data_IF_545777392018
#
_entry.id   IF_545777392018
#
_cell.length_a   1.000
_cell.length_b   1.000
_cell.length_c   1.000
_cell.angle_alpha   90.00
_cell.angle_beta   90.00
_cell.angle_gamma   90.00
#
_symmetry.space_group_name_H-M   'P 1'
#
loop_
_entity.id
_entity.type
_entity.pdbx_description
1 polymer ?
#
# COMPACT_ATOMS: atom_id res chain seq x y z
N UNK A 1 8.76 10.91 -15.48
CA UNK A 1 7.90 10.80 -14.25
C UNK A 1 8.40 10.70 -12.80
N UNK A 2 8.19 11.73 -12.32
CA UNK A 2 8.52 12.00 -10.69
C UNK A 2 7.18 12.24 -9.78
N UNK A 3 7.28 11.42 -8.70
CA UNK A 3 6.64 12.45 -8.19
C UNK A 3 7.35 12.23 -6.27
N UNK A 4 7.09 13.11 -5.25
CA UNK A 4 7.31 13.04 -4.15
C UNK A 4 6.54 12.03 -3.05
N UNK A 5 7.17 11.26 -2.49
CA UNK A 5 6.61 10.27 -1.58
C UNK A 5 6.71 11.05 -0.43
N UNK A 6 5.72 11.69 0.91
CA UNK A 6 5.85 12.28 1.73
C UNK A 6 5.94 11.30 2.86
N UNK A 7 7.47 11.81 3.46
CA UNK A 7 7.09 10.99 5.52
C UNK A 7 6.09 11.79 5.73
N UNK A 8 5.83 11.19 7.52
CA UNK A 8 5.27 12.31 8.27
C UNK A 8 6.04 13.35 8.85
N UNK A 9 6.93 13.43 8.74
CA UNK A 9 8.33 13.94 9.16
C UNK A 9 9.14 14.76 7.90
N UNK A 10 9.67 15.83 7.64
CA UNK A 10 9.36 16.48 6.73
C UNK A 10 11.03 15.85 5.94
N UNK A 11 11.73 15.82 6.66
CA UNK A 11 13.27 15.43 6.70
C UNK A 11 13.09 13.93 5.79
N UNK A 12 11.88 12.99 6.58
CA UNK A 12 12.12 11.71 5.87
C UNK A 12 10.94 11.41 4.23
N UNK A 13 10.55 12.36 3.52
CA UNK A 13 10.26 12.33 2.10
C UNK A 13 10.92 11.65 1.06
N UNK A 14 10.65 11.50 0.23
CA UNK A 14 11.49 10.54 -0.94
C UNK A 14 11.40 10.74 -2.41
N UNK A 15 11.66 10.86 -2.74
CA UNK A 15 11.56 11.47 -4.92
C UNK A 15 11.59 10.07 -4.66
N UNK A 16 10.13 9.90 -5.45
CA UNK A 16 9.97 8.26 -6.36
C UNK A 16 9.93 8.36 -7.95
N UNK A 17 10.78 7.99 -8.80
CA UNK A 17 10.81 7.77 -10.07
C UNK A 17 12.34 8.22 -10.19
N UNK A 18 12.57 8.09 -12.14
CA UNK A 18 13.84 8.32 -12.62
C UNK A 18 14.93 6.89 -12.28
N UNK A 19 15.77 7.42 -11.93
CA UNK A 19 16.90 6.42 -12.04
C UNK A 19 17.19 6.06 -10.18
N UNK A 20 16.52 6.21 -9.25
CA UNK A 20 16.27 6.02 -7.74
C UNK A 20 16.05 5.06 -7.34
N UNK A 21 16.23 4.48 -6.66
CA UNK A 21 15.85 3.10 -5.89
C UNK A 21 15.79 3.66 -4.29
N UNK A 22 14.28 2.47 -3.97
CA UNK A 22 14.00 2.90 -2.69
C UNK A 22 13.91 1.21 -2.16
N UNK A 23 14.61 1.19 -1.29
CA UNK A 23 14.01 -0.19 -0.18
C UNK A 23 12.88 -0.17 0.59
N UNK A 24 11.88 -0.69 0.58
CA UNK A 24 11.16 -0.36 1.92
C UNK A 24 10.62 -1.95 2.34
N UNK A 25 9.90 -2.08 3.41
CA UNK A 25 8.61 -3.46 3.69
C UNK A 25 7.51 -3.38 2.74
N UNK A 26 6.96 -4.51 2.55
CA UNK A 26 5.75 -5.34 1.91
C UNK A 26 5.66 -6.08 2.39
N UNK A 27 4.39 -6.99 2.05
CA UNK A 27 3.84 -8.11 2.59
C UNK A 27 2.48 -8.05 3.20
N UNK A 28 1.99 -8.87 4.05
CA UNK A 28 0.79 -9.18 4.74
C UNK A 28 0.61 -10.62 5.31
N UNK A 29 2.20 -10.90 6.03
CA UNK A 29 2.16 -11.96 6.95
C UNK A 29 1.00 -12.18 7.98
N UNK A 30 0.44 -13.05 7.97
CA UNK A 30 -0.72 -13.59 9.47
C UNK A 30 -0.08 -14.08 10.42
N UNK A 31 0.56 -14.29 10.80
CA UNK A 31 0.93 -14.66 11.76
C UNK A 31 3.00 -14.26 12.37
N UNK A 32 3.54 -14.29 13.08
CA UNK A 32 4.48 -13.55 13.02
C UNK A 32 5.36 -14.84 14.22
N UNK A 33 7.21 -14.50 13.71
CA UNK A 33 7.81 -15.81 14.33
C UNK A 33 7.79 -15.17 15.95
N UNK A 34 7.62 -15.70 17.31
CA UNK A 34 7.71 -15.16 18.32
C UNK A 34 8.96 -15.66 19.05
N UNK A 35 10.16 -14.91 19.42
CA UNK A 35 11.49 -14.81 20.05
C UNK A 35 11.87 -15.61 21.16
N UNK A 36 10.61 -15.64 21.92
CA UNK A 36 10.71 -16.09 22.97
C UNK A 36 10.36 -17.64 23.29
N UNK A 37 9.15 -17.76 22.66
CA UNK A 37 8.72 -18.92 22.69
C UNK A 37 9.34 -19.84 21.55
N UNK A 38 9.89 -19.40 20.64
CA UNK A 38 10.04 -19.75 19.15
C UNK A 38 9.22 -21.03 18.34
N UNK A 39 7.72 -20.07 18.27
CA UNK A 39 6.67 -20.37 17.53
C UNK A 39 6.01 -19.20 16.87
N UNK A 40 5.23 -19.63 16.16
CA UNK A 40 4.56 -18.93 15.41
C UNK A 40 3.40 -19.03 16.56
N UNK A 41 3.21 -17.33 15.81
CA UNK A 41 1.30 -16.91 16.05
C UNK A 41 0.47 -16.05 15.71
N UNK A 42 -0.50 -16.07 15.80
CA UNK A 42 -1.10 -14.58 15.32
C UNK A 42 -0.64 -13.52 15.41
N UNK A 43 -0.24 -12.95 14.02
CA UNK A 43 -0.15 -11.21 14.59
C UNK A 43 -1.19 -10.48 14.72
N UNK A 44 -1.10 -9.73 15.74
CA UNK A 44 -1.94 -8.52 16.47
C UNK A 44 -2.17 -7.50 15.73
N UNK A 45 -2.06 -6.53 16.65
CA UNK A 45 -2.56 -4.77 15.90
C UNK A 45 -1.35 -4.48 16.40
N UNK A 46 -0.54 -4.84 17.38
CA UNK A 46 0.52 -4.46 18.58
C UNK A 46 1.86 -4.56 17.34
N UNK A 47 2.18 -5.93 16.61
CA UNK A 47 2.72 -6.37 16.29
C UNK A 47 3.05 -5.43 14.48
N UNK A 48 1.84 -5.12 14.08
CA UNK A 48 1.92 -3.94 12.94
C UNK A 48 2.36 -2.46 13.66
N UNK A 49 2.25 -2.19 14.65
CA UNK A 49 2.76 -0.97 15.43
C UNK A 49 4.25 -0.97 15.70
N UNK A 50 4.55 -2.29 16.16
CA UNK A 50 6.35 -2.63 16.47
C UNK A 50 7.32 -2.53 15.37
N UNK A 51 6.24 -3.45 14.37
CA UNK A 51 7.69 -3.34 13.12
C UNK A 51 7.48 -2.27 12.49
N UNK A 52 6.37 -1.46 12.12
CA UNK A 52 6.56 0.12 11.80
C UNK A 52 7.90 1.17 12.57
N UNK A 53 8.10 0.71 13.94
CA UNK A 53 8.64 1.40 14.83
C UNK A 53 10.64 0.69 14.43
N UNK A 54 10.31 -0.67 14.23
CA UNK A 54 11.38 -1.16 14.01
C UNK A 54 11.89 -0.24 12.60
N UNK A 55 11.15 -0.39 12.00
CA UNK A 55 11.48 -0.69 10.05
C UNK A 55 11.97 1.25 10.29
N UNK A 56 11.45 2.49 11.35
CA UNK A 56 11.44 3.99 11.43
C UNK A 56 13.23 3.79 11.84
N UNK A 57 13.85 3.12 12.68
CA UNK A 57 15.44 3.13 13.00
C UNK A 57 16.50 3.06 11.71
N UNK A 58 15.68 1.93 11.04
CA UNK A 58 16.45 1.02 10.29
C UNK A 58 16.98 2.39 8.96
N UNK A 59 17.96 2.66 8.95
CA UNK A 59 18.84 3.50 7.87
C UNK A 59 18.51 3.24 6.32
N UNK A 60 18.42 1.95 6.04
CA UNK A 60 19.05 1.64 4.87
C UNK A 60 17.43 1.15 3.65
N UNK A 61 16.15 1.77 4.82
CA UNK A 61 15.17 1.36 4.29
C UNK A 61 14.42 2.39 4.55
N UNK A 62 13.57 2.39 3.46
CA UNK A 62 13.35 4.29 3.08
C UNK A 62 11.65 4.19 3.30
N UNK A 63 10.93 3.23 3.00
CA UNK A 63 9.43 3.18 3.31
C UNK A 63 9.01 1.86 4.38
N UNK A 64 8.17 2.37 4.98
CA UNK A 64 7.15 1.40 5.33
C UNK A 64 5.67 0.93 5.03
N UNK A 65 5.87 -0.32 3.79
CA UNK A 65 4.21 -0.66 3.61
C UNK A 65 4.08 -1.91 5.09
N UNK A 66 3.07 -1.93 5.37
CA UNK A 66 2.24 -2.79 6.20
C UNK A 66 2.87 -4.29 5.73
N UNK A 67 3.65 -4.70 6.79
CA UNK A 67 4.21 -6.09 6.40
C UNK A 67 3.31 -7.31 7.14
N UNK A 68 2.08 -6.87 8.35
CA UNK A 68 1.36 -8.33 8.68
C UNK A 68 0.03 -7.77 8.85
N UNK A 69 -0.47 -8.53 8.27
CA UNK A 69 -2.23 -8.26 8.90
C UNK A 69 -2.98 -8.81 10.16
N UNK A 70 -3.03 -7.75 11.36
CA UNK A 70 -3.70 -8.19 12.40
C UNK A 70 -5.15 -8.46 12.26
N UNK A 71 -4.88 -10.10 13.69
CA UNK A 71 -5.95 -10.87 13.51
C UNK A 71 -7.12 -10.94 14.31
N UNK A 72 -6.45 -9.44 15.38
CA UNK A 72 -7.21 -9.99 16.52
C UNK A 72 -8.29 -8.68 16.36
N UNK A 73 -8.73 -8.51 15.03
CA UNK A 73 -10.29 -7.55 14.46
C UNK A 73 -11.13 -8.73 13.80
N UNK A 74 -12.13 -8.59 13.98
CA UNK A 74 -13.35 -9.30 12.74
C UNK A 74 -13.80 -8.59 11.57
N UNK A 75 -14.27 -7.30 12.00
CA UNK A 75 -14.55 -6.05 10.96
C UNK A 75 -13.52 -5.18 10.28
N UNK A 76 -13.41 -5.66 8.93
CA UNK A 76 -12.83 -5.03 8.16
C UNK A 76 -12.58 -3.39 7.94
N UNK A 77 -13.54 -2.87 8.60
CA UNK A 77 -13.45 -1.39 8.47
C UNK A 77 -12.45 -0.90 9.93
N UNK A 78 -12.78 -1.85 11.20
CA UNK A 78 -11.69 -1.97 12.35
C UNK A 78 -10.25 -2.14 11.72
N UNK A 79 -10.10 -3.11 11.37
CA UNK A 79 -8.92 -3.84 10.38
C UNK A 79 -7.84 -2.66 9.89
N UNK A 80 -8.86 -2.03 8.68
CA UNK A 80 -8.20 -0.90 8.22
C UNK A 80 -7.58 0.31 8.24
N UNK A 81 -8.52 0.91 9.52
CA UNK A 81 -8.60 1.91 10.10
C UNK A 81 -7.82 1.28 11.56
N UNK A 82 -7.87 1.08 12.13
CA UNK A 82 -6.49 0.71 13.02
C UNK A 82 -5.14 0.27 12.60
N UNK A 83 -5.15 -0.43 11.24
CA UNK A 83 -3.86 -0.49 10.97
C UNK A 83 -3.41 0.50 10.02
N UNK A 84 -4.24 1.39 9.70
CA UNK A 84 -3.56 2.80 9.22
C UNK A 84 -3.40 3.84 10.62
N UNK A 85 -4.21 3.32 11.52
CA UNK A 85 -3.35 4.56 12.45
C UNK A 85 -2.24 3.99 13.48
N UNK A 86 -1.65 2.79 13.04
CA UNK A 86 -0.77 1.84 14.16
C UNK A 86 0.52 2.11 13.29
N UNK A 87 0.32 2.18 11.84
CA UNK A 87 1.70 2.20 10.56
C UNK A 87 1.57 3.99 10.93
N UNK A 88 0.68 4.76 10.79
CA UNK A 88 1.20 5.87 10.67
C UNK A 88 1.82 6.75 12.37
N UNK A 89 1.15 5.75 13.41
CA UNK A 89 1.89 6.15 14.95
C UNK A 89 3.54 5.18 15.16
N UNK A 90 3.73 4.22 14.11
CA UNK A 90 4.97 3.84 14.06
C UNK A 90 5.71 4.03 13.40
N UNK A 91 5.68 5.06 12.50
CA UNK A 91 7.20 5.40 11.11
C UNK A 91 6.93 6.73 11.36
N UNK A 92 8.06 7.15 11.38
CA UNK A 92 8.14 8.68 10.39
C UNK A 92 8.19 8.79 8.88
N UNK A 93 8.30 7.82 8.19
CA UNK A 93 8.83 7.33 7.32
C UNK A 93 7.51 7.27 6.10
N UNK A 94 7.58 7.60 4.90
CA UNK A 94 6.54 7.31 4.15
C UNK A 94 6.22 5.86 3.95
N UNK A 95 4.51 5.73 4.53
CA UNK A 95 4.01 4.54 4.40
C UNK A 95 3.04 4.27 3.52
N UNK A 96 2.71 2.54 3.83
CA UNK A 96 1.38 2.42 3.00
C UNK A 96 0.50 1.18 3.35
N UNK A 97 -0.40 1.20 3.36
CA UNK A 97 -1.43 -0.08 3.68
C UNK A 97 -2.65 -0.38 2.22
N UNK A 98 -3.42 -1.21 2.70
CA UNK A 98 -4.66 -1.48 1.86
C UNK A 98 -5.68 -1.45 2.67
N UNK A 99 -6.97 -1.25 1.43
CA UNK A 99 -8.23 -0.71 2.18
C UNK A 99 -9.13 -2.41 1.31
N UNK A 100 -9.83 -2.42 2.22
CA UNK A 100 -11.15 -3.41 2.15
C UNK A 100 -12.54 -2.65 1.16
N UNK A 101 -12.66 -1.80 1.32
CA UNK A 101 -13.72 -0.73 1.16
C UNK A 101 -13.56 0.47 0.60
N UNK A 102 -14.17 1.39 -0.26
CA UNK A 102 -13.78 2.82 -1.02
C UNK A 102 -14.08 3.39 0.78
N UNK A 103 -15.13 3.26 1.48
CA UNK A 103 -15.84 4.09 2.59
C UNK A 103 -14.49 4.58 3.68
N UNK A 104 -13.74 3.43 3.72
CA UNK A 104 -12.23 3.14 4.69
C UNK A 104 -10.97 3.81 3.77
N UNK A 105 -10.72 3.78 2.93
CA UNK A 105 -10.37 5.03 2.01
C UNK A 105 -10.56 6.49 2.87
N UNK A 106 -11.85 6.49 2.74
CA UNK A 106 -12.26 8.48 2.84
C UNK A 106 -12.31 8.44 4.55
N UNK A 107 -12.35 7.38 5.38
CA UNK A 107 -12.36 7.84 6.47
C UNK A 107 -10.76 7.68 7.28
N UNK A 108 -9.71 6.99 6.33
CA UNK A 108 -8.32 6.72 6.76
C UNK A 108 -7.99 8.10 6.41
N UNK A 109 -8.32 8.98 5.16
CA UNK A 109 -7.72 10.01 5.10
C UNK A 109 -8.16 11.55 5.68
N UNK A 110 -9.53 11.43 6.79
CA UNK A 110 -9.80 12.08 7.33
C UNK A 110 -9.37 12.05 8.37
N UNK A 111 -9.08 10.81 9.15
CA UNK A 111 -7.48 10.43 10.17
C UNK A 111 -6.72 11.30 9.84
N UNK A 112 -5.91 11.05 8.90
CA UNK A 112 -4.79 11.63 8.32
C UNK A 112 -4.87 13.01 8.09
N UNK A 113 -5.84 13.58 7.99
CA UNK A 113 -5.96 15.26 7.81
C UNK A 113 -6.13 15.22 9.48
N UNK A 114 -6.47 14.43 10.26
CA UNK A 114 -6.44 15.52 11.73
C UNK A 114 -4.97 15.28 12.39
N UNK A 115 -4.34 14.01 11.94
CA UNK A 115 -3.01 13.84 12.51
C UNK A 115 -2.01 15.00 11.47
N UNK A 116 -2.52 15.48 10.72
CA UNK A 116 -1.68 16.42 9.88
C UNK A 116 -2.11 18.33 10.03
N UNK A 117 -2.72 18.40 11.32
CA UNK A 117 -3.19 19.54 12.09
C UNK A 117 -4.84 19.92 11.53
N UNK A 118 -5.49 18.96 11.55
CA UNK A 118 -6.99 18.85 11.38
C UNK A 118 -7.89 20.02 10.62
N UNK A 119 -7.13 20.06 9.40
CA UNK A 119 -7.50 20.77 8.13
C UNK A 119 -7.83 19.97 7.39
N UNK A 120 -8.88 20.03 7.11
CA UNK A 120 -9.64 18.83 5.51
C UNK A 120 -8.53 19.08 4.37
N UNK A 121 -7.90 17.53 3.75
CA UNK A 121 -7.38 18.24 2.82
C UNK A 121 -6.12 18.08 3.00
N UNK A 122 -5.56 18.44 4.15
CA UNK A 122 -3.96 18.34 4.69
C UNK A 122 -2.79 17.16 4.02
N UNK A 123 -3.60 15.64 3.94
CA UNK A 123 -3.16 14.92 3.54
C UNK A 123 -2.87 15.17 1.77
N UNK A 124 -4.28 15.42 1.03
CA UNK A 124 -4.19 14.73 -0.39
C UNK A 124 -2.74 16.31 -0.72
N UNK A 125 -2.17 17.39 0.04
CA UNK A 125 -1.40 18.30 -0.06
C UNK A 125 -0.36 17.90 -0.10
N UNK A 126 -0.06 16.55 1.22
CA UNK A 126 1.22 16.00 1.62
C UNK A 126 0.81 14.67 1.72
N UNK A 127 0.71 13.76 0.60
CA UNK A 127 0.21 12.51 1.45
C UNK A 127 1.75 11.28 1.30
N UNK A 128 1.56 11.29 2.52
CA UNK A 128 2.53 10.13 3.55
C UNK A 128 2.14 8.71 3.36
N UNK A 129 1.08 8.53 3.22
CA UNK A 129 0.00 7.15 2.98
C UNK A 129 0.18 6.82 1.92
N UNK A 130 0.36 5.78 0.81
CA UNK A 130 0.56 5.07 -0.82
C UNK A 130 -0.71 4.15 -0.56
N UNK A 131 -1.65 3.61 -0.97
CA UNK A 131 -2.59 2.67 -1.44
C UNK A 131 -1.56 1.44 -1.62
N UNK A 132 -1.91 0.51 -1.01
CA UNK A 132 -1.39 -0.87 -1.96
C UNK A 132 -2.75 -1.44 -2.54
N UNK A 133 -2.97 -1.08 -3.85
CA UNK A 133 -4.04 -1.74 -4.65
C UNK A 133 -3.92 -3.13 -5.36
N UNK A 134 -4.27 -4.09 -5.19
CA UNK A 134 -4.15 -5.46 -6.18
C UNK A 134 -5.90 -5.04 -6.61
N UNK A 135 -5.84 -4.33 -7.72
CA UNK A 135 -7.44 -4.15 -8.53
C UNK A 135 -7.54 -4.91 -9.21
N UNK A 136 -6.66 -6.15 -9.39
CA UNK A 136 -6.86 -7.47 -10.12
C UNK A 136 -6.78 -8.46 -9.64
N UNK A 137 -7.47 -9.39 -9.99
CA UNK A 137 -7.84 -11.11 -9.88
C UNK A 137 -7.06 -11.25 -10.99
N UNK A 138 -5.85 -11.85 -11.35
CA UNK A 138 -5.65 -12.31 -12.47
C UNK A 138 -6.05 -13.77 -12.55
N UNK A 139 -6.64 -14.01 -14.16
CA UNK A 139 -5.99 -13.40 -15.31
C UNK A 139 -7.12 -12.44 -15.74
N UNK A 140 -6.33 -10.98 -15.78
CA UNK A 140 -7.00 -9.53 -16.89
C UNK A 140 -8.74 -9.54 -16.12
N UNK A 141 -8.87 -9.91 -14.62
CA UNK A 141 -9.92 -9.19 -14.41
C UNK A 141 -9.94 -8.19 -13.24
N UNK A 142 -10.67 -7.30 -13.27
CA UNK A 142 -10.90 -6.70 -12.18
C UNK A 142 -12.12 -7.00 -10.91
N UNK A 143 -10.81 -6.94 -9.67
CA UNK A 143 -11.47 -6.90 -8.25
C UNK A 143 -12.46 -5.40 -8.11
N UNK A 144 -13.65 -5.97 -8.02
CA UNK A 144 -14.61 -4.57 -7.92
C UNK A 144 -14.34 -3.64 -6.68
N UNK A 145 -14.39 -4.23 -5.83
CA UNK A 145 -14.07 -3.66 -4.21
C UNK A 145 -12.38 -3.07 -4.31
N UNK A 146 -11.26 -3.63 -4.55
CA UNK A 146 -10.19 -2.61 -5.32
C UNK A 146 -9.85 -1.94 -6.08
N UNK A 147 -11.22 -1.87 -6.97
CA UNK A 147 -11.34 -0.73 -8.09
C UNK A 147 -12.39 0.32 -7.54
N UNK A 148 -13.34 -0.12 -6.55
CA UNK A 148 -13.79 0.51 -6.10
C UNK A 148 -13.16 1.82 -5.17
N UNK A 149 -12.30 0.86 -3.85
CA UNK A 149 -11.63 1.45 -3.31
C UNK A 149 -9.92 2.54 -4.40
N UNK A 150 -9.84 1.89 -5.43
CA UNK A 150 -8.93 2.78 -6.26
C UNK A 150 -9.96 4.01 -6.95
N UNK A 151 -10.56 4.25 -7.00
CA UNK A 151 -11.31 5.33 -7.03
C UNK A 151 -11.64 6.46 -6.32
N UNK A 152 -11.89 6.24 -4.88
CA UNK A 152 -11.90 6.46 -3.98
C UNK A 152 -10.48 7.18 -3.50
N UNK A 153 -9.13 6.30 -3.69
CA UNK A 153 -8.00 6.54 -3.61
C UNK A 153 -7.56 7.65 -4.41
N UNK A 154 -7.97 7.79 -5.60
CA UNK A 154 -7.70 8.82 -6.52
C UNK A 154 -8.43 10.01 -6.17
N UNK A 155 -9.59 9.85 -5.59
CA UNK A 155 -10.70 11.35 -5.36
C UNK A 155 -9.74 12.16 -3.77
N UNK A 156 -9.25 11.38 -3.07
CA UNK A 156 -8.75 11.42 -1.64
C UNK A 156 -7.32 12.25 -2.15
N UNK A 157 -6.62 11.72 -3.47
CA UNK A 157 -5.39 12.50 -3.32
C UNK A 157 -4.19 11.62 -2.62
N UNK A 158 -4.28 10.40 -2.42
CA UNK A 158 -3.40 9.13 -2.53
C UNK A 158 -2.84 8.49 -3.39
N UNK A 159 -1.60 8.72 -3.41
CA UNK A 159 -0.98 7.95 -4.80
C UNK A 159 -0.91 6.09 -4.39
N UNK A 160 -1.11 5.86 -5.58
CA UNK A 160 -1.38 4.37 -5.77
C UNK A 160 -0.47 3.32 -6.30
N UNK A 161 -0.04 2.13 -5.74
CA UNK A 161 0.57 1.31 -6.14
C UNK A 161 -0.52 0.08 -6.67
N UNK A 162 -0.38 -0.04 -7.54
CA UNK A 162 -0.96 -0.50 -8.68
C UNK A 162 -0.59 -1.86 -8.81
N UNK A 163 -0.86 -2.95 -8.18
CA UNK A 163 -0.26 -3.95 -7.93
C UNK A 163 -1.24 -5.25 -8.76
N UNK A 164 0.15 -5.79 -9.45
CA UNK A 164 -0.86 -7.41 -10.46
C UNK A 164 0.55 -8.26 -9.93
N UNK A 165 -0.49 -9.16 -9.54
CA UNK A 165 0.11 -10.51 -8.67
C UNK A 165 0.04 -11.83 -9.12
N UNK A 166 0.04 -12.30 -10.58
CA UNK A 166 -0.11 -13.50 -11.51
C UNK A 166 1.16 -14.41 -11.30
N UNK A 167 0.77 -15.52 -10.99
CA UNK A 167 1.41 -16.68 -10.99
C UNK A 167 1.36 -17.72 -12.06
N UNK A 168 3.18 -17.38 -12.49
CA UNK A 168 2.98 -18.72 -14.07
C UNK A 168 2.86 -19.69 -13.63
N UNK A 169 1.87 -20.32 -14.49
CA UNK A 169 1.56 -21.45 -14.77
C UNK A 169 -0.08 -21.38 -13.92
N UNK A 170 -0.28 -21.02 -13.28
CA UNK A 170 -1.55 -20.66 -12.28
C UNK A 170 -2.54 -19.96 -12.56
N UNK A 171 -2.23 -19.00 -12.91
CA UNK A 171 -2.89 -17.32 -12.78
C UNK A 171 -2.62 -16.47 -13.94
N UNK A 172 -1.21 -16.59 -14.81
CA UNK A 172 -0.37 -16.39 -15.78
C UNK A 172 0.09 -17.33 -16.59
N UNK A 173 -0.01 -17.35 -17.77
CA UNK A 173 0.93 -18.27 -18.47
C UNK A 173 2.11 -18.82 -18.11
N UNK A 174 2.70 -19.98 -17.92
CA UNK A 174 3.53 -20.72 -17.59
C UNK A 174 4.86 -19.76 -18.04
N UNK A 175 4.63 -19.73 -19.41
CA UNK A 175 5.87 -18.98 -19.82
C UNK A 175 6.37 -17.40 -19.66
N UNK A 176 7.56 -17.41 -19.15
CA UNK A 176 7.59 -15.91 -18.30
C UNK A 176 7.52 -14.58 -19.11
N UNK A 177 8.30 -15.06 -20.23
CA UNK A 177 7.26 -13.65 -21.28
C UNK A 177 6.05 -13.52 -21.06
N UNK A 178 5.46 -14.36 -21.43
CA UNK A 178 3.71 -14.22 -20.80
C UNK A 178 3.36 -13.97 -19.92
N UNK A 179 3.84 -14.15 -18.85
CA UNK A 179 3.31 -13.52 -17.32
C UNK A 179 3.53 -12.51 -17.06
N UNK A 180 4.93 -11.88 -17.73
CA UNK A 180 5.36 -10.71 -17.64
C UNK A 180 4.54 -10.10 -18.52
N UNK A 181 4.14 -10.11 -19.74
CA UNK A 181 3.34 -9.26 -20.74
C UNK A 181 1.55 -9.45 -19.92
N UNK A 182 1.32 -10.55 -19.57
CA UNK A 182 -0.30 -10.29 -18.88
C UNK A 182 0.05 -9.07 -17.56
N UNK A 183 0.74 -9.01 -16.61
CA UNK A 183 1.19 -8.38 -15.42
C UNK A 183 1.32 -6.63 -15.87
N UNK A 184 1.77 -6.52 -17.14
CA UNK A 184 2.03 -5.27 -18.09
C UNK A 184 0.92 -5.12 -18.23
N UNK A 185 0.20 -5.52 -18.93
CA UNK A 185 -0.94 -5.13 -19.54
C UNK A 185 -2.43 -4.68 -18.49
N UNK A 186 -2.43 -5.39 -17.09
CA UNK A 186 -2.97 -5.49 -16.05
C UNK A 186 -2.73 -4.05 -15.79
N UNK A 187 -1.46 -3.87 -15.03
CA UNK A 187 -0.94 -2.77 -14.67
C UNK A 187 -1.33 -1.50 -15.75
N UNK A 188 -1.10 -1.38 -17.22
CA UNK A 188 -1.53 -0.24 -18.07
C UNK A 188 -2.73 -0.12 -17.78
N UNK A 189 -3.89 -0.89 -18.09
CA UNK A 189 -5.18 -0.71 -17.69
C UNK A 189 -5.73 -0.18 -16.67
N UNK A 190 -5.06 -0.32 -15.60
CA UNK A 190 -5.33 0.26 -13.96
C UNK A 190 -4.93 2.07 -14.40
N UNK A 191 -3.29 1.98 -15.24
CA UNK A 191 -2.72 3.68 -15.10
C UNK A 191 -3.81 4.01 -15.75
N UNK A 192 -4.22 3.56 -16.72
CA UNK A 192 -5.27 4.22 -17.87
C UNK A 192 -6.20 4.39 -17.16
N UNK A 193 -7.01 3.90 -16.47
CA UNK A 193 -8.27 4.15 -15.71
C UNK A 193 -7.82 4.90 -14.79
N UNK A 194 -6.99 5.14 -14.00
CA UNK A 194 -6.22 6.43 -12.97
C UNK A 194 -6.32 7.49 -13.68
N UNK A 195 -5.32 7.64 -14.68
CA UNK A 195 -5.04 9.13 -15.79
C UNK A 195 -6.68 9.11 -16.25
N UNK A 196 -7.65 8.50 -16.84
CA UNK A 196 -9.01 8.99 -17.25
C UNK A 196 -9.79 9.30 -16.13
N UNK A 197 -9.78 9.43 -14.58
CA UNK A 197 -10.32 9.93 -13.66
C UNK A 197 -9.59 11.15 -13.24
N UNK A 198 -8.11 11.28 -13.16
CA UNK A 198 -7.11 12.29 -12.79
C UNK A 198 -5.84 12.05 -13.58
N UNK A 199 -5.89 12.98 -14.63
CA UNK A 199 -4.81 13.18 -15.13
C UNK A 199 -3.48 12.93 -14.55
N UNK A 200 -2.41 12.42 -14.49
CA UNK A 200 -1.36 12.88 -13.82
C UNK A 200 -1.26 12.29 -12.81
N UNK A 201 -2.49 11.81 -12.01
CA UNK A 201 -1.88 11.55 -10.33
C UNK A 201 -0.99 10.01 -10.04
N UNK A 202 -0.41 10.59 -9.39
CA UNK A 202 0.63 9.66 -8.94
C UNK A 202 0.51 8.30 -8.38
N UNK A 203 0.82 7.38 -9.34
CA UNK A 203 1.16 5.78 -9.32
C UNK A 203 2.63 4.88 -9.70
N UNK A 204 2.60 4.10 -9.00
CA UNK A 204 3.59 3.04 -9.35
C UNK A 204 3.25 1.92 -9.52
N UNK A 205 3.82 1.15 -11.07
CA UNK A 205 3.54 -0.25 -11.54
C UNK A 205 4.24 -1.06 -10.95
N UNK A 206 3.00 -1.84 -10.03
CA UNK A 206 4.22 -3.11 -9.24
C UNK A 206 3.65 -4.47 -10.03
N UNK A 207 4.43 -4.74 -11.02
CA UNK A 207 4.53 -6.55 -11.18
C UNK A 207 4.81 -7.03 -10.33
N UNK A 208 4.45 -8.12 -10.06
CA UNK A 208 4.56 -9.08 -9.24
C UNK A 208 4.29 -10.63 -10.01
N UNK A 209 5.17 -10.88 -10.87
CA UNK A 209 4.97 -12.09 -11.93
C UNK A 209 5.62 -13.17 -11.12
N UNK A 210 4.79 -14.02 -10.22
CA UNK A 210 5.17 -15.40 -9.47
C UNK A 210 6.11 -16.34 -10.19
N UNK A 211 6.90 -16.70 -9.55
CA UNK A 211 7.67 -17.94 -10.85
C UNK A 211 7.62 -18.90 -9.61
#
# INVERSE_FOLDING_TARGET
>A
KSFTWHGFDDNRSIDVGGDRVHFGTAGAAVSVWDHETRKHRPSDLRDVYDVARLVDTLEHVHFHIRTLVARDMVEARDLDLNTAYAAAMGTSKPMGTSFFQPEHVVEAVDMFDQMLGGKPGSFAERPFCVANNTFVVPPLRYAEDAVRSMVAQVHTGMPINLLSAGQAGATSPAALAGSLAQALAECLSALTCVNLLKPGHPCVMGLWPFV
#
